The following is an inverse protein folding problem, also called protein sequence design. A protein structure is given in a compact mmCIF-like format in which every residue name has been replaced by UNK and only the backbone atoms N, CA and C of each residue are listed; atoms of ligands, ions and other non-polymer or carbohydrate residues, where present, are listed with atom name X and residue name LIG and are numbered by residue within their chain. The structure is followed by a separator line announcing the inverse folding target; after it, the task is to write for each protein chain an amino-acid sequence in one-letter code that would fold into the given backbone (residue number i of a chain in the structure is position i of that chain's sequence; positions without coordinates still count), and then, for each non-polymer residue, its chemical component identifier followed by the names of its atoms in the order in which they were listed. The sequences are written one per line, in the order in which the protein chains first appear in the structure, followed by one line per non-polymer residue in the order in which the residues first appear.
data_IF_733060637278
#
_entry.id   IF_733060637278
#
_cell.length_a   1.000
_cell.length_b   1.000
_cell.length_c   1.000
_cell.angle_alpha   90.00
_cell.angle_beta   90.00
_cell.angle_gamma   90.00
#
_symmetry.space_group_name_H-M   'P 1'
#
loop_
_entity.id
_entity.type
_entity.pdbx_description
1 polymer ?
#
# COMPACT_ATOMS: atom_id res chain seq x y z
N UNK A 1 -13.34 18.73 48.38
CA UNK A 1 -15.02 18.17 48.21
C UNK A 1 -15.54 19.26 47.72
N UNK A 2 -15.58 19.90 46.93
CA UNK A 2 -16.97 19.91 45.86
C UNK A 2 -17.63 20.91 46.20
N UNK A 3 -18.18 21.63 45.01
CA UNK A 3 -19.06 21.50 43.71
C UNK A 3 -19.23 22.89 43.26
N UNK A 4 -19.88 22.21 41.43
CA UNK A 4 -20.95 23.10 41.08
C UNK A 4 -20.48 23.95 40.28
N UNK A 5 -20.12 24.82 39.22
CA UNK A 5 -20.72 24.83 37.53
C UNK A 5 -21.63 26.27 38.03
N UNK A 6 -21.31 27.00 37.05
CA UNK A 6 -21.96 28.08 35.61
C UNK A 6 -21.13 29.11 35.07
N UNK A 7 -21.13 28.77 33.77
CA UNK A 7 -20.95 30.24 33.13
C UNK A 7 -20.07 31.24 32.76
N UNK A 8 -19.45 31.54 31.83
CA UNK A 8 -18.95 32.62 31.41
C UNK A 8 -18.07 32.47 30.24
N UNK A 9 -18.94 32.38 28.99
CA UNK A 9 -18.53 32.34 27.75
C UNK A 9 -17.83 33.38 27.57
N UNK A 10 -16.46 32.73 26.57
CA UNK A 10 -15.95 33.65 25.80
C UNK A 10 -15.99 33.72 24.62
N UNK A 11 -16.64 35.10 23.92
CA UNK A 11 -17.28 35.38 22.98
C UNK A 11 -15.78 35.84 21.65
N UNK A 12 -16.23 34.86 20.65
CA UNK A 12 -16.03 34.76 19.54
C UNK A 12 -14.92 36.26 18.58
N UNK A 13 -13.28 35.66 18.52
CA UNK A 13 -12.60 36.58 18.08
C UNK A 13 -12.47 35.69 16.32
N UNK A 14 -12.51 36.34 15.56
CA UNK A 14 -12.39 36.04 14.11
C UNK A 14 -10.80 35.18 14.34
N UNK A 15 -11.03 33.63 14.23
CA UNK A 15 -9.57 33.00 14.08
C UNK A 15 -9.10 33.37 13.01
N UNK A 16 -8.25 34.10 12.79
CA UNK A 16 -7.66 34.84 11.36
C UNK A 16 -6.48 33.67 10.71
N UNK A 17 -7.41 32.54 9.75
CA UNK A 17 -6.54 31.71 9.42
C UNK A 17 -5.71 32.64 8.17
N UNK A 18 -4.68 32.40 8.97
CA UNK A 18 -3.12 33.04 8.14
C UNK A 18 -3.19 32.03 6.79
N UNK A 19 -4.00 32.41 5.83
CA UNK A 19 -4.11 32.23 4.75
C UNK A 19 -2.74 32.74 3.91
N UNK A 20 -1.98 32.09 3.68
CA UNK A 20 -0.46 32.03 3.21
C UNK A 20 -1.10 31.88 1.80
N UNK A 21 -0.58 32.91 0.96
CA UNK A 21 -0.95 32.78 -0.89
C UNK A 21 0.56 31.92 -1.00
N UNK A 22 0.14 30.43 -2.08
CA UNK A 22 0.26 29.47 -2.83
C UNK A 22 1.83 30.32 -2.96
N UNK A 23 2.38 31.20 -3.15
CA UNK A 23 3.67 31.85 -3.34
C UNK A 23 4.45 31.89 -2.18
N UNK A 24 4.15 32.03 -1.08
CA UNK A 24 4.61 32.49 0.12
C UNK A 24 5.07 31.65 0.67
N UNK A 25 4.35 30.72 0.62
CA UNK A 25 4.66 29.26 1.44
C UNK A 25 5.42 28.27 0.56
N UNK A 26 5.67 28.45 -0.63
CA UNK A 26 6.26 27.68 -1.61
C UNK A 26 8.11 28.65 -1.48
N UNK A 27 8.34 29.95 -1.51
CA UNK A 27 9.20 30.52 -1.14
C UNK A 27 9.60 30.36 0.35
N UNK A 28 9.02 29.64 1.38
CA UNK A 28 9.46 29.82 2.35
C UNK A 28 9.69 27.98 2.52
N UNK A 29 9.94 27.43 2.06
CA UNK A 29 9.96 26.15 1.14
C UNK A 29 11.22 26.17 0.93
N UNK A 30 11.53 26.52 -0.18
CA UNK A 30 12.61 26.98 -0.97
C UNK A 30 13.65 27.72 -0.22
N UNK A 31 13.42 28.35 0.82
CA UNK A 31 14.18 28.70 1.32
C UNK A 31 15.44 28.14 2.29
N UNK A 32 14.68 27.07 2.56
CA UNK A 32 15.31 25.51 3.19
C UNK A 32 16.07 25.57 2.78
N UNK A 33 15.74 25.53 1.12
CA UNK A 33 16.75 24.35 0.56
C UNK A 33 16.49 22.99 0.46
N UNK A 34 14.83 22.46 1.09
CA UNK A 34 14.91 21.22 0.92
C UNK A 34 13.97 20.76 -0.43
N UNK A 35 13.55 22.11 -1.26
CA UNK A 35 12.25 22.23 -2.20
C UNK A 35 12.82 23.21 -3.78
N UNK A 36 12.62 23.12 -4.88
CA UNK A 36 13.28 23.56 -5.87
C UNK A 36 12.47 23.27 -7.07
N UNK A 37 11.72 24.38 -7.24
CA UNK A 37 11.16 24.49 -8.69
C UNK A 37 11.25 25.03 -10.33
N UNK A 38 11.31 24.19 -11.14
CA UNK A 38 12.02 24.26 -12.52
C UNK A 38 10.52 24.65 -13.27
N UNK A 39 11.04 25.22 -15.08
CA UNK A 39 10.22 24.87 -15.83
C UNK A 39 11.31 24.70 -17.20
N UNK A 40 10.54 24.01 -18.43
CA UNK A 40 11.14 23.81 -19.17
C UNK A 40 10.73 24.32 -20.86
N UNK A 41 11.00 25.07 -21.30
CA UNK A 41 10.54 25.69 -22.50
C UNK A 41 11.32 24.53 -23.53
N UNK A 42 10.29 23.47 -24.36
CA UNK A 42 10.85 22.96 -25.46
C UNK A 42 11.37 23.46 -26.63
N UNK A 43 10.55 24.45 -26.85
CA UNK A 43 10.91 24.94 -28.40
C UNK A 43 12.31 25.83 -28.42
N UNK A 44 12.68 26.29 -27.18
CA UNK A 44 14.00 26.94 -27.34
C UNK A 44 15.14 26.43 -25.93
N UNK A 45 15.14 24.84 -25.77
CA UNK A 45 15.60 24.33 -24.84
C UNK A 45 16.01 25.03 -23.47
N UNK A 46 14.72 25.99 -23.64
CA UNK A 46 15.66 27.26 -22.27
C UNK A 46 15.39 27.11 -20.77
N UNK A 47 15.94 26.35 -20.15
CA UNK A 47 15.06 26.06 -18.29
C UNK A 47 15.46 27.05 -17.21
N UNK A 48 14.14 27.21 -16.32
CA UNK A 48 14.15 28.26 -15.66
C UNK A 48 13.90 27.52 -14.28
N UNK A 49 15.29 27.94 -13.33
CA UNK A 49 15.17 27.32 -11.45
C UNK A 49 14.97 28.55 -10.76
N UNK A 50 14.31 27.98 -10.08
CA UNK A 50 14.18 28.68 -8.34
C UNK A 50 15.32 28.77 -7.31
N UNK A 51 15.14 29.87 -6.98
CA UNK A 51 16.72 30.44 -5.94
C UNK A 51 16.79 28.66 -4.89
N UNK A 52 15.60 28.17 -4.83
CA UNK A 52 15.55 27.05 -4.18
C UNK A 52 16.35 25.68 -4.75
N UNK A 53 16.05 25.84 -5.93
CA UNK A 53 16.25 24.60 -6.86
C UNK A 53 18.34 24.96 -6.90
N UNK A 54 18.59 26.02 -7.06
CA UNK A 54 19.76 26.23 -7.25
C UNK A 54 20.55 25.79 -5.81
N UNK A 55 19.59 26.44 -4.99
CA UNK A 55 20.35 25.86 -2.98
C UNK A 55 20.42 24.29 -3.38
N UNK A 56 19.29 23.72 -3.64
CA UNK A 56 19.29 22.15 -3.19
C UNK A 56 20.09 21.36 -4.19
N UNK A 57 20.79 22.00 -5.37
CA UNK A 57 21.82 21.49 -6.47
C UNK A 57 23.09 21.75 -5.46
N UNK A 58 23.39 22.34 -4.36
CA UNK A 58 24.37 22.91 -4.01
C UNK A 58 24.80 24.08 -4.62
N UNK A 59 24.58 24.84 -5.40
CA UNK A 59 24.84 26.11 -6.00
C UNK A 59 24.49 27.41 -5.49
N UNK A 60 25.05 28.69 -5.87
CA UNK A 60 24.38 29.74 -5.48
C UNK A 60 23.82 30.47 -6.93
N UNK A 61 22.52 30.59 -6.09
CA UNK A 61 21.53 30.99 -7.18
C UNK A 61 22.28 32.34 -8.20
N UNK A 62 21.97 32.44 -9.56
CA UNK A 62 22.58 33.45 -10.79
C UNK A 62 24.31 32.95 -10.76
N UNK A 63 24.77 31.74 -9.84
CA UNK A 63 26.38 31.25 -10.30
C UNK A 63 26.37 31.01 -11.41
N UNK A 64 25.27 30.21 -12.27
CA UNK A 64 25.55 29.21 -13.17
C UNK A 64 24.18 29.66 -14.37
N UNK A 65 24.32 29.45 -15.95
CA UNK A 65 22.99 29.26 -16.08
C UNK A 65 22.38 28.11 -16.22
N UNK A 66 20.76 27.84 -15.95
CA UNK A 66 20.55 26.89 -15.84
C UNK A 66 20.39 26.31 -16.80
N UNK A 67 20.22 24.65 -17.09
CA UNK A 67 20.54 24.18 -18.35
C UNK A 67 20.35 22.00 -18.16
N UNK A 68 19.71 21.77 -19.17
CA UNK A 68 20.09 20.19 -19.09
C UNK A 68 21.20 19.95 -18.38
N UNK A 69 22.13 19.99 -19.36
CA UNK A 69 23.69 19.61 -18.95
C UNK A 69 24.38 19.99 -18.01
N UNK A 70 24.13 21.13 -16.78
CA UNK A 70 24.44 21.17 -15.71
C UNK A 70 23.63 20.24 -14.43
N UNK A 71 22.71 20.03 -14.74
CA UNK A 71 22.28 19.31 -13.99
C UNK A 71 22.32 17.80 -14.54
N UNK A 72 22.55 17.48 -15.11
CA UNK A 72 23.03 16.09 -15.74
C UNK A 72 24.22 15.83 -15.25
N UNK A 73 25.13 16.70 -15.23
CA UNK A 73 26.46 16.31 -14.82
C UNK A 73 26.13 16.27 -12.97
N UNK A 74 25.42 16.65 -12.17
CA UNK A 74 25.32 16.90 -10.79
C UNK A 74 24.51 15.42 -10.48
N UNK A 75 23.79 14.46 -11.51
CA UNK A 75 23.18 13.55 -11.38
C UNK A 75 24.31 12.31 -11.03
N UNK A 76 23.80 11.25 -10.41
CA UNK A 76 24.60 10.34 -9.88
C UNK A 76 24.99 9.44 -11.33
N UNK A 77 26.22 8.82 -11.36
CA UNK A 77 26.45 8.45 -12.82
C UNK A 77 25.16 7.36 -13.17
N UNK A 78 25.15 6.17 -12.15
CA UNK A 78 24.07 4.75 -12.07
C UNK A 78 22.48 5.88 -12.60
N UNK A 79 22.26 7.01 -12.02
CA UNK A 79 20.84 7.52 -12.44
C UNK A 79 20.94 8.49 -13.65
N UNK A 80 21.71 8.35 -13.91
CA UNK A 80 22.00 9.51 -16.32
C UNK A 80 21.28 9.34 -16.93
N UNK A 81 21.06 7.65 -17.18
CA UNK A 81 19.94 7.08 -18.36
C UNK A 81 18.34 6.84 -17.33
N UNK A 82 18.28 6.97 -16.47
CA UNK A 82 16.87 7.36 -15.98
C UNK A 82 16.66 9.27 -16.37
N UNK A 83 17.63 9.87 -15.88
CA UNK A 83 17.47 11.39 -15.97
C UNK A 83 16.95 11.49 -17.66
N UNK A 84 17.71 10.78 -18.80
CA UNK A 84 17.89 11.08 -20.03
C UNK A 84 16.04 10.14 -20.65
N UNK A 85 15.95 9.06 -20.19
CA UNK A 85 14.78 8.70 -20.89
C UNK A 85 13.55 9.28 -20.37
N UNK A 86 13.51 10.49 -18.85
CA UNK A 86 12.20 11.30 -17.91
C UNK A 86 12.25 12.57 -19.04
N UNK A 87 13.66 12.93 -19.21
CA UNK A 87 13.48 14.01 -20.56
C UNK A 87 12.96 13.89 -21.82
N UNK A 88 13.60 12.42 -22.41
CA UNK A 88 12.54 12.23 -23.56
C UNK A 88 11.42 12.04 -23.33
N UNK A 89 10.90 11.28 -22.17
CA UNK A 89 9.58 11.02 -22.28
C UNK A 89 8.24 12.48 -22.11
N UNK A 90 9.41 13.27 -21.54
CA UNK A 90 8.73 14.97 -21.20
C UNK A 90 8.34 15.84 -22.42
N UNK A 91 9.37 15.26 -23.33
CA UNK A 91 9.17 15.98 -24.56
C UNK A 91 8.45 15.41 -25.65
N UNK A 92 7.98 14.16 -25.63
CA UNK A 92 6.59 13.66 -26.15
C UNK A 92 5.61 13.82 -25.43
N UNK A 93 5.31 14.66 -24.03
CA UNK A 93 4.35 14.74 -23.65
C UNK A 93 3.97 13.64 -22.09
N UNK A 94 4.49 13.01 -22.09
CA UNK A 94 4.48 11.79 -20.64
C UNK A 94 5.36 12.14 -19.95
N UNK A 95 4.65 12.05 -18.34
CA UNK A 95 5.16 12.64 -17.34
C UNK A 95 5.27 11.51 -16.25
N UNK A 96 6.60 11.17 -15.74
CA UNK A 96 6.76 10.26 -14.86
C UNK A 96 7.56 11.44 -13.61
N UNK A 97 6.83 10.21 -12.10
CA UNK A 97 7.93 10.88 -11.32
C UNK A 97 8.69 9.73 -11.00
N UNK A 98 9.93 10.54 -10.45
CA UNK A 98 11.35 9.39 -10.20
C UNK A 98 12.11 10.01 -9.08
N UNK A 99 12.44 8.92 -8.35
CA UNK A 99 13.35 9.40 -7.53
C UNK A 99 15.21 8.96 -8.31
N UNK A 100 16.13 10.18 -8.01
CA UNK A 100 17.10 10.35 -8.18
C UNK A 100 18.26 10.46 -7.36
N UNK A 101 19.59 10.14 -7.53
CA UNK A 101 20.42 10.70 -6.76
C UNK A 101 21.73 11.66 -7.56
N UNK A 102 21.72 13.19 -6.60
CA UNK A 102 22.99 13.87 -7.22
C UNK A 102 23.90 13.82 -6.43
N UNK A 103 25.15 14.20 -7.29
CA UNK A 103 26.60 14.64 -6.36
C UNK A 103 26.57 16.08 -6.28
N UNK A 104 26.90 16.59 -4.85
CA UNK A 104 27.24 18.24 -4.97
C UNK A 104 28.60 18.49 -5.23
N UNK A 105 29.13 19.86 -5.72
CA UNK A 105 30.76 20.12 -5.69
C UNK A 105 31.23 19.48 -4.27
N UNK A 106 30.99 19.61 -3.37
CA UNK A 106 30.86 19.27 -1.76
C UNK A 106 31.44 17.72 -1.70
N UNK A 107 31.14 17.26 -2.52
CA UNK A 107 31.05 15.47 -2.67
C UNK A 107 30.23 14.45 -1.95
N UNK A 108 28.84 15.60 -1.78
CA UNK A 108 27.41 14.81 -0.49
C UNK A 108 26.74 14.24 -1.55
N UNK A 109 25.90 13.60 -1.44
CA UNK A 109 25.13 12.75 -2.29
C UNK A 109 23.69 13.23 -1.56
N UNK A 110 22.68 13.81 -2.32
CA UNK A 110 21.60 13.72 -1.98
C UNK A 110 20.54 13.06 -2.85
N UNK A 111 19.18 12.50 -2.53
CA UNK A 111 18.03 11.70 -3.23
C UNK A 111 17.39 13.01 -3.50
N UNK A 112 16.57 12.98 -4.44
CA UNK A 112 15.61 13.73 -4.89
C UNK A 112 14.61 13.16 -5.39
N UNK A 113 13.06 13.46 -5.34
CA UNK A 113 12.02 13.73 -5.79
C UNK A 113 11.77 14.38 -6.60
N UNK A 114 11.23 13.71 -8.24
CA UNK A 114 10.80 14.87 -9.08
C UNK A 114 9.75 14.47 -9.00
N UNK A 115 8.41 15.67 -9.38
CA UNK A 115 7.32 15.58 -9.57
C UNK A 115 7.20 16.89 -10.48
N UNK A 116 6.22 16.76 -11.94
CA UNK A 116 5.89 17.39 -12.88
C UNK A 116 4.95 17.63 -13.93
N UNK A 117 4.61 18.75 -14.74
CA UNK A 117 3.82 18.26 -15.43
C UNK A 117 4.04 18.86 -16.81
N UNK A 118 3.41 18.73 -17.84
CA UNK A 118 3.49 19.29 -19.18
C UNK A 118 2.60 19.87 -19.59
N UNK A 119 2.32 20.96 -20.23
CA UNK A 119 1.67 21.70 -20.92
C UNK A 119 1.79 22.29 -22.35
N UNK A 120 0.62 21.77 -23.01
CA UNK A 120 0.44 21.78 -24.74
C UNK A 120 0.02 22.95 -25.06
N UNK A 121 0.36 22.77 -26.45
CA UNK A 121 -0.08 24.37 -27.32
C UNK A 121 -1.88 23.60 -27.02
N UNK A 122 -2.44 24.78 -28.48
CA UNK A 122 -3.66 24.26 -28.76
C UNK A 122 -3.86 23.58 -29.83
N UNK A 123 -2.86 22.95 -30.37
CA UNK A 123 -2.84 22.12 -31.30
C UNK A 123 -2.12 20.83 -31.02
N UNK A 124 -2.47 20.57 -29.67
CA UNK A 124 -1.57 19.09 -28.93
C UNK A 124 -0.29 18.94 -28.56
N UNK A 125 0.40 19.95 -28.83
CA UNK A 125 1.81 19.61 -28.87
C UNK A 125 2.73 20.42 -27.84
N UNK A 126 3.44 19.24 -26.99
CA UNK A 126 4.19 19.66 -25.98
C UNK A 126 4.42 21.01 -25.66
N UNK A 127 4.61 21.84 -25.36
CA UNK A 127 4.83 22.83 -25.22
C UNK A 127 6.05 23.63 -24.41
N UNK A 128 5.81 23.51 -22.76
CA UNK A 128 6.54 23.70 -21.47
C UNK A 128 6.12 22.42 -20.71
N UNK A 129 7.37 21.98 -19.89
CA UNK A 129 7.25 21.47 -18.46
C UNK A 129 7.27 21.85 -17.52
N UNK A 130 6.59 21.97 -16.08
CA UNK A 130 7.13 22.22 -15.13
C UNK A 130 7.15 21.56 -13.95
N UNK A 131 7.81 21.68 -12.50
CA UNK A 131 7.98 20.77 -11.53
C UNK A 131 8.40 21.31 -10.78
N UNK A 132 8.97 20.10 -9.79
CA UNK A 132 9.16 20.64 -7.92
C UNK A 132 10.40 19.37 -7.76
N UNK A 133 11.16 19.58 -6.99
CA UNK A 133 12.31 18.55 -7.06
C UNK A 133 12.10 18.72 -5.31
N UNK A 134 12.06 17.68 -5.01
CA UNK A 134 12.08 17.87 -3.18
C UNK A 134 13.42 17.11 -2.55
N UNK A 135 13.94 17.35 -1.71
CA UNK A 135 15.25 16.52 -1.07
C UNK A 135 14.31 15.46 -0.16
N UNK A 136 14.68 13.98 -0.54
CA UNK A 136 14.16 13.07 0.68
C UNK A 136 15.69 12.76 1.40
N UNK A 137 16.74 12.91 1.71
CA UNK A 137 18.00 12.94 2.14
C UNK A 137 17.94 12.03 3.07
N UNK A 138 16.95 12.74 4.39
CA UNK A 138 17.11 12.07 5.37
C UNK A 138 17.88 10.95 5.59
N UNK A 139 19.05 10.43 6.49
CA UNK A 139 20.07 9.08 6.31
C UNK A 139 18.91 8.48 7.13
N UNK A 140 18.36 9.15 8.13
CA UNK A 140 18.00 8.17 9.58
C UNK A 140 16.36 8.33 9.56
N UNK A 141 15.70 9.14 8.54
CA UNK A 141 14.67 8.94 8.06
C UNK A 141 14.27 7.77 7.06
N UNK A 142 14.90 7.54 5.89
CA UNK A 142 15.22 6.68 5.39
C UNK A 142 15.16 5.01 5.34
N UNK A 143 16.40 5.61 6.49
CA UNK A 143 16.84 3.99 7.31
C UNK A 143 15.57 3.77 8.20
N UNK A 144 15.08 4.36 8.99
CA UNK A 144 14.02 4.18 9.88
C UNK A 144 13.09 3.49 8.94
N UNK A 145 12.84 4.56 7.76
CA UNK A 145 11.85 3.63 6.97
C UNK A 145 11.99 2.56 6.82
N UNK A 146 12.68 2.32 6.11
CA UNK A 146 13.75 0.58 5.67
C UNK A 146 13.58 -0.22 6.77
N UNK A 147 14.17 0.05 8.00
CA UNK A 147 13.98 -0.88 9.32
C UNK A 147 12.78 -0.88 9.67
N UNK A 148 11.90 0.01 9.55
CA UNK A 148 9.94 -0.43 10.01
C UNK A 148 9.46 -0.50 8.57
N UNK A 149 9.80 -0.84 7.42
CA UNK A 149 9.41 -1.70 6.45
C UNK A 149 9.77 -3.36 6.63
N UNK A 150 11.00 -3.58 6.89
CA UNK A 150 11.72 -4.69 7.51
C UNK A 150 11.61 -5.28 8.78
N UNK A 151 11.08 -4.21 9.71
CA UNK A 151 10.36 -4.71 10.51
C UNK A 151 8.88 -5.68 10.83
N UNK A 152 8.27 -4.79 9.96
CA UNK A 152 6.94 -4.90 9.24
C UNK A 152 6.25 -6.04 8.79
N UNK A 153 8.02 -6.39 7.68
CA UNK A 153 7.82 -7.69 6.81
C UNK A 153 8.03 -8.84 7.49
N UNK A 154 9.51 -8.66 8.69
CA UNK A 154 9.56 -9.75 9.89
C UNK A 154 8.61 -10.07 10.73
N UNK A 155 7.39 -9.14 11.24
CA UNK A 155 6.44 -9.31 12.01
C UNK A 155 5.77 -10.44 11.00
N UNK A 156 5.02 -9.59 10.04
CA UNK A 156 4.03 -10.60 9.14
C UNK A 156 5.06 -11.92 8.67
N UNK A 157 5.84 -12.51 8.37
CA UNK A 157 6.16 -13.62 8.61
C UNK A 157 6.12 -14.36 9.45
N UNK A 158 6.61 -13.81 10.76
CA UNK A 158 6.77 -14.74 12.37
C UNK A 158 5.64 -15.00 12.54
N UNK A 159 4.32 -13.92 12.58
CA UNK A 159 2.82 -14.20 13.16
C UNK A 159 1.76 -14.76 11.96
N UNK A 160 2.29 -14.47 10.73
CA UNK A 160 1.13 -14.51 10.15
C UNK A 160 1.48 -15.56 8.85
N UNK A 161 2.98 -16.08 8.49
CA UNK A 161 3.73 -16.70 7.11
C UNK A 161 3.28 -16.01 6.08
N UNK A 162 3.41 -14.92 5.87
CA UNK A 162 2.64 -13.85 4.72
C UNK A 162 4.38 -13.25 4.93
N UNK A 163 4.31 -13.58 3.04
CA UNK A 163 5.49 -12.54 2.74
C UNK A 163 4.70 -12.03 1.01
N UNK A 164 5.91 -11.16 1.10
CA UNK A 164 5.75 -10.76 -0.48
C UNK A 164 7.04 -11.09 -0.76
N UNK A 165 6.89 -10.76 -2.45
CA UNK A 165 8.49 -11.00 -3.34
C UNK A 165 7.94 -10.52 -4.91
N UNK A 166 8.36 -9.88 -5.10
CA UNK A 166 8.62 -9.37 -6.41
C UNK A 166 10.07 -9.61 -7.30
N UNK A 167 9.86 -10.29 -8.58
CA UNK A 167 11.09 -10.60 -9.16
C UNK A 167 10.89 -10.63 -10.66
N UNK A 168 11.51 -10.36 -11.63
CA UNK A 168 11.58 -10.65 -13.33
C UNK A 168 11.19 -12.04 -13.07
N UNK A 169 10.33 -12.33 -14.12
CA UNK A 169 9.71 -13.54 -14.23
C UNK A 169 10.59 -13.77 -15.84
N UNK A 170 11.55 -13.70 -15.62
CA UNK A 170 12.59 -14.07 -16.83
C UNK A 170 12.75 -15.42 -16.38
N UNK A 171 13.31 -16.51 -17.32
CA UNK A 171 13.93 -18.12 -17.30
C UNK A 171 15.43 -17.31 -16.69
N UNK A 172 15.87 -16.18 -16.92
CA UNK A 172 17.27 -16.03 -16.39
C UNK A 172 17.61 -15.24 -15.82
N UNK A 173 16.74 -14.69 -15.04
CA UNK A 173 16.88 -13.81 -13.66
C UNK A 173 15.41 -14.10 -12.72
N UNK A 174 15.91 -15.02 -11.79
CA UNK A 174 14.92 -15.56 -10.77
C UNK A 174 15.92 -15.42 -9.30
N UNK A 175 15.37 -14.07 -8.25
CA UNK A 175 15.47 -13.94 -7.19
C UNK A 175 14.66 -14.80 -6.10
N UNK A 176 15.07 -15.67 -4.90
CA UNK A 176 13.65 -15.74 -3.88
C UNK A 176 13.86 -14.90 -2.97
N UNK A 177 12.88 -14.69 -2.15
CA UNK A 177 12.83 -13.75 -1.27
C UNK A 177 13.75 -14.32 0.21
N UNK A 178 14.45 -13.73 1.05
CA UNK A 178 15.05 -14.26 2.39
C UNK A 178 13.99 -15.02 3.09
N UNK A 179 12.59 -14.68 2.91
CA UNK A 179 11.73 -15.80 3.95
C UNK A 179 11.54 -16.88 2.99
N UNK A 180 11.25 -17.07 1.87
CA UNK A 180 10.94 -18.30 1.23
C UNK A 180 12.74 -19.11 1.04
N UNK A 181 13.47 -18.43 1.00
CA UNK A 181 14.75 -19.49 1.32
C UNK A 181 14.59 -19.96 2.74
N UNK A 182 14.69 -19.51 3.94
CA UNK A 182 14.44 -19.34 5.43
C UNK A 182 13.50 -20.59 5.53
N UNK A 183 12.42 -20.18 5.16
CA UNK A 183 11.32 -21.56 4.78
C UNK A 183 11.64 -23.24 4.31
N UNK A 184 12.09 -22.86 3.25
CA UNK A 184 12.74 -24.21 2.06
C UNK A 184 14.13 -25.03 2.32
N UNK A 185 15.16 -23.80 3.29
CA UNK A 185 16.19 -24.33 3.73
C UNK A 185 17.62 -24.28 2.17
N UNK A 186 17.10 -23.52 1.33
CA UNK A 186 17.36 -23.35 -0.43
C UNK A 186 18.59 -22.20 0.23
N UNK A 187 19.74 -22.43 -0.62
CA UNK A 187 20.32 -21.43 -0.75
C UNK A 187 20.00 -20.64 -2.41
N UNK A 188 20.12 -19.46 -2.31
CA UNK A 188 19.83 -18.43 -3.89
C UNK A 188 20.28 -19.10 -4.79
N UNK A 189 21.52 -19.70 -4.75
CA UNK A 189 22.25 -20.47 -5.79
C UNK A 189 21.26 -21.61 -6.80
N UNK A 190 21.16 -22.23 -5.68
CA UNK A 190 19.89 -23.48 -5.42
C UNK A 190 18.80 -23.25 -6.51
N UNK A 191 18.17 -22.13 -6.08
CA UNK A 191 16.64 -21.72 -6.28
C UNK A 191 16.84 -21.37 -7.61
N UNK A 192 18.09 -20.14 -7.91
CA UNK A 192 18.13 -19.98 -9.25
C UNK A 192 18.76 -21.18 -11.16
N UNK A 193 19.16 -22.16 -9.91
CA UNK A 193 19.20 -23.28 -11.18
C UNK A 193 17.94 -23.75 -11.16
N UNK A 194 17.36 -23.88 -10.05
CA UNK A 194 15.99 -24.98 -10.14
C UNK A 194 15.31 -23.93 -8.89
N UNK A 195 13.92 -23.44 -9.16
CA UNK A 195 13.17 -22.47 -8.83
C UNK A 195 12.21 -23.38 -8.18
N UNK A 196 12.10 -24.45 -9.03
CA UNK A 196 11.06 -25.71 -8.66
C UNK A 196 11.24 -26.48 -7.47
N UNK A 197 12.32 -26.36 -6.97
CA UNK A 197 12.86 -27.06 -5.97
C UNK A 197 11.88 -26.61 -4.48
N UNK A 198 11.10 -25.63 -4.53
CA UNK A 198 10.75 -24.92 -3.71
C UNK A 198 9.64 -25.76 -3.01
N UNK A 199 8.83 -26.28 -4.26
CA UNK A 199 7.67 -27.59 -4.12
C UNK A 199 8.06 -28.69 -3.85
N UNK A 200 7.14 -28.84 -2.96
CA UNK A 200 7.09 -30.82 -3.01
C UNK A 200 7.39 -31.48 -4.25
N UNK A 201 7.96 -32.40 -4.61
CA UNK A 201 8.64 -32.98 -5.54
C UNK A 201 7.14 -33.65 -6.61
N UNK A 202 6.38 -33.85 -6.03
CA UNK A 202 4.99 -33.98 -6.68
C UNK A 202 4.40 -32.99 -7.43
N UNK A 203 4.22 -31.93 -6.77
CA UNK A 203 3.68 -30.85 -7.01
C UNK A 203 4.64 -29.83 -8.22
N UNK A 204 5.97 -30.43 -8.32
CA UNK A 204 6.75 -29.72 -9.35
C UNK A 204 6.26 -28.99 -10.59
N UNK A 205 5.77 -30.32 -11.38
CA UNK A 205 5.49 -30.78 -12.74
C UNK A 205 4.55 -29.69 -12.80
N UNK A 206 3.14 -29.96 -11.74
CA UNK A 206 2.04 -29.21 -11.96
C UNK A 206 2.63 -27.21 -12.12
N UNK A 207 3.03 -27.41 -10.87
CA UNK A 207 3.58 -25.47 -10.61
C UNK A 207 4.42 -24.92 -12.24
N UNK A 208 5.15 -26.07 -12.61
CA UNK A 208 5.64 -25.13 -14.06
C UNK A 208 4.49 -25.19 -14.95
N UNK A 209 3.69 -26.03 -14.86
CA UNK A 209 3.10 -26.16 -16.27
C UNK A 209 1.91 -25.08 -16.04
N UNK A 210 1.59 -24.76 -14.70
CA UNK A 210 0.13 -23.62 -14.50
C UNK A 210 1.49 -22.11 -14.54
N UNK A 211 2.31 -21.97 -14.32
CA UNK A 211 3.01 -21.16 -14.47
C UNK A 211 3.08 -20.41 -15.69
N UNK A 212 3.87 -21.49 -16.16
CA UNK A 212 3.87 -21.05 -18.26
C UNK A 212 2.88 -21.40 -18.39
N UNK A 213 1.62 -21.44 -18.06
CA UNK A 213 0.54 -21.19 -19.29
C UNK A 213 0.05 -20.07 -18.92
N UNK A 214 0.12 -19.55 -17.66
CA UNK A 214 -0.92 -17.89 -17.08
C UNK A 214 0.40 -16.96 -16.98
N UNK A 215 1.46 -17.27 -16.99
CA UNK A 215 2.24 -15.72 -16.67
C UNK A 215 2.42 -15.16 -18.36
N UNK A 216 2.25 -15.94 -19.88
CA UNK A 216 2.60 -15.22 -20.61
C UNK A 216 0.80 -14.18 -21.20
N UNK A 217 -0.36 -14.99 -20.59
CA UNK A 217 -1.54 -13.99 -20.40
C UNK A 217 -1.70 -13.13 -19.99
N UNK A 218 -0.72 -12.59 -18.87
CA UNK A 218 -0.13 -10.99 -18.63
C UNK A 218 -1.67 -10.64 -17.35
N UNK A 219 -2.72 -11.59 -17.04
CA UNK A 219 -3.64 -11.17 -15.97
C UNK A 219 -2.65 -11.79 -14.60
N UNK A 220 -3.85 -11.19 -13.39
CA UNK A 220 -3.75 -11.51 -12.07
C UNK A 220 -4.25 -12.73 -11.60
N UNK A 221 -3.48 -13.58 -10.82
CA UNK A 221 -3.96 -14.90 -11.07
C UNK A 221 -3.73 -15.60 -9.18
N UNK A 222 -4.37 -16.55 -8.75
CA UNK A 222 -4.23 -17.10 -7.65
C UNK A 222 -3.64 -18.83 -8.14
N UNK A 223 -2.79 -19.10 -6.94
CA UNK A 223 -3.13 -20.04 -6.97
C UNK A 223 -2.18 -21.27 -5.50
N UNK A 224 -2.57 -22.19 -5.52
CA UNK A 224 -2.53 -22.95 -4.32
C UNK A 224 -1.45 -23.84 -4.49
N UNK A 225 -0.37 -24.20 -3.30
CA UNK A 225 0.61 -25.56 -3.27
C UNK A 225 1.38 -25.60 -2.40
N UNK A 226 2.18 -26.55 -2.14
CA UNK A 226 2.95 -27.33 -1.11
C UNK A 226 4.19 -26.97 -1.28
N UNK A 227 4.76 -26.17 -0.48
CA UNK A 227 6.20 -26.09 -0.10
C UNK A 227 6.69 -27.15 0.02
N UNK A 228 8.44 -27.53 0.50
CA UNK A 228 9.04 -28.19 0.48
C UNK A 228 9.91 -27.64 1.96
N UNK A 229 9.91 -28.40 3.13
CA UNK A 229 10.58 -27.16 4.29
C UNK A 229 11.79 -28.01 4.75
N UNK A 230 12.86 -27.05 5.10
CA UNK A 230 13.77 -27.40 5.39
C UNK A 230 13.64 -28.62 6.40
N UNK A 231 13.06 -28.63 7.63
CA UNK A 231 12.96 -29.10 8.66
C UNK A 231 12.15 -30.74 8.30
N UNK A 232 12.27 -31.18 6.69
CA UNK A 232 11.25 -32.44 6.30
C UNK A 232 10.06 -31.98 6.87
N UNK A 233 9.39 -31.91 5.62
CA UNK A 233 7.89 -31.57 5.55
C UNK A 233 7.09 -30.67 4.52
N UNK A 234 6.08 -30.56 4.52
CA UNK A 234 5.55 -29.13 4.05
C UNK A 234 4.49 -28.54 4.49
N UNK A 235 4.62 -27.56 3.44
CA UNK A 235 3.37 -26.50 4.00
C UNK A 235 2.40 -25.73 2.69
N UNK A 236 1.23 -25.68 2.92
CA UNK A 236 0.24 -25.22 2.05
C UNK A 236 0.38 -23.71 2.46
N UNK A 237 0.52 -23.43 0.96
CA UNK A 237 0.80 -21.94 0.30
C UNK A 237 -0.19 -21.25 -0.46
N UNK A 238 -0.89 -20.70 -0.13
CA UNK A 238 -1.99 -19.53 -1.27
C UNK A 238 -1.12 -18.29 -1.22
N UNK A 239 -1.12 -18.25 -3.11
CA UNK A 239 -0.17 -17.12 -3.48
C UNK A 239 -1.11 -16.62 -4.19
N UNK A 240 -1.02 -14.90 -4.81
CA UNK A 240 -1.71 -14.06 -5.31
C UNK A 240 -0.50 -13.46 -6.17
N UNK A 241 -0.88 -13.52 -8.01
CA UNK A 241 0.31 -13.16 -8.67
C UNK A 241 0.06 -11.99 -9.74
N UNK A 242 0.29 -10.70 -9.55
CA UNK A 242 -0.21 -9.97 -9.95
C UNK A 242 1.01 -9.70 -11.40
N UNK A 243 1.07 -8.96 -12.10
CA UNK A 243 2.02 -8.29 -13.44
C UNK A 243 2.18 -7.04 -12.61
N UNK A 244 3.44 -6.33 -12.46
CA UNK A 244 3.48 -5.15 -12.30
C UNK A 244 4.51 -5.09 -13.56
N UNK A 245 3.54 -3.61 -14.60
CA UNK A 245 3.72 -3.45 -15.57
C UNK A 245 4.64 -1.71 -15.58
N UNK A 246 5.71 -1.91 -16.58
CA UNK A 246 5.97 -0.57 -17.01
C UNK A 246 5.05 0.72 -17.47
N UNK A 247 5.49 1.76 -17.74
CA UNK A 247 5.22 2.94 -18.37
C UNK A 247 4.54 2.99 -20.20
N UNK A 248 5.58 1.63 -20.93
CA UNK A 248 4.91 1.01 -21.76
C UNK A 248 4.34 -0.10 -21.82
N UNK A 249 3.42 -0.18 -20.78
CA UNK A 249 2.20 -1.58 -20.63
C UNK A 249 3.03 -2.90 -21.02
N UNK A 250 4.11 -2.81 -21.17
CA UNK A 250 5.01 -4.41 -21.20
C UNK A 250 5.13 -4.72 -19.18
N UNK A 251 5.17 -5.83 -19.19
CA UNK A 251 5.44 -6.54 -17.74
C UNK A 251 7.05 -6.62 -17.49
N UNK A 252 7.32 -5.61 -16.57
CA UNK A 252 8.32 -5.79 -16.57
C UNK A 252 9.22 -6.84 -15.14
N UNK A 253 7.78 -6.98 -14.01
CA UNK A 253 8.16 -8.29 -13.30
C UNK A 253 6.66 -8.37 -12.34
N UNK A 254 6.65 -9.82 -11.93
CA UNK A 254 5.89 -9.85 -11.06
C UNK A 254 5.79 -9.83 -9.67
N UNK A 255 5.10 -9.37 -8.96
CA UNK A 255 4.78 -9.36 -7.54
C UNK A 255 3.88 -10.47 -7.28
N UNK A 256 4.03 -10.96 -6.08
CA UNK A 256 3.54 -12.17 -5.49
C UNK A 256 2.85 -11.66 -3.86
N UNK A 257 1.88 -11.88 -3.47
CA UNK A 257 1.76 -12.30 -2.21
C UNK A 257 0.96 -13.76 -1.64
N UNK A 258 2.17 -14.03 -0.59
CA UNK A 258 2.21 -15.63 -0.44
C UNK A 258 1.26 -15.38 0.93
N UNK A 259 0.69 -16.34 1.17
CA UNK A 259 0.18 -17.08 2.88
C UNK A 259 0.47 -18.39 3.23
N UNK A 260 0.62 -19.13 4.68
CA UNK A 260 0.26 -20.61 4.74
C UNK A 260 -1.41 -20.02 4.63
N UNK A 261 -1.56 -21.74 4.09
CA UNK A 261 -3.25 -21.74 4.34
C UNK A 261 -3.25 -22.76 5.29
N UNK A 262 -4.04 -21.83 6.40
CA UNK A 262 -4.44 -22.26 7.71
C UNK A 262 -3.28 -21.76 8.82
N UNK A 263 -2.79 -20.64 7.98
CA UNK A 263 -1.79 -19.54 9.32
C UNK A 263 -2.28 -18.31 9.58
N UNK A 264 -2.57 -18.05 10.81
CA UNK A 264 -2.73 -16.76 12.14
C UNK A 264 -4.29 -16.87 11.91
N UNK A 265 -4.59 -17.46 13.16
CA UNK A 265 -5.79 -17.07 13.26
C UNK A 265 -5.82 -15.99 14.64
N UNK A 266 -5.92 -14.81 14.65
CA UNK A 266 -6.02 -14.51 15.71
C UNK A 266 -6.66 -14.82 16.68
N UNK A 267 -6.47 -15.12 17.73
CA UNK A 267 -7.60 -16.08 18.80
C UNK A 267 -8.28 -14.20 18.87
N UNK A 268 -9.47 -14.17 18.62
CA UNK A 268 -10.54 -13.24 19.04
C UNK A 268 -10.65 -12.64 20.47
N UNK A 269 -10.03 -11.98 20.82
CA UNK A 269 -9.58 -11.33 22.17
C UNK A 269 -11.44 -11.68 22.73
N UNK A 270 -11.44 -11.99 23.61
CA UNK A 270 -13.13 -11.55 24.21
C UNK A 270 -13.68 -10.36 24.23
N UNK A 271 -12.64 -9.18 24.09
CA UNK A 271 -12.76 -7.49 24.10
C UNK A 271 -13.50 -7.46 22.60
N UNK A 272 -12.56 -7.80 21.72
CA UNK A 272 -13.31 -7.90 20.13
C UNK A 272 -14.11 -8.25 20.16
N UNK A 273 -14.44 -9.35 20.20
CA UNK A 273 -15.71 -10.34 20.15
C UNK A 273 -16.93 -9.70 20.85
N UNK A 274 -17.00 -9.36 21.96
CA UNK A 274 -17.98 -8.51 22.51
C UNK A 274 -18.12 -6.84 22.01
N UNK A 275 -16.78 -6.30 22.01
CA UNK A 275 -17.13 -4.77 21.27
C UNK A 275 -17.98 -5.18 19.96
N UNK A 276 -17.29 -6.06 18.74
CA UNK A 276 -18.15 -6.24 17.42
C UNK A 276 -19.53 -6.85 17.85
N UNK A 277 -19.84 -7.59 18.47
CA UNK A 277 -21.61 -7.82 19.08
C UNK A 277 -22.38 -6.77 19.31
N UNK A 278 -21.71 -5.87 20.35
CA UNK A 278 -22.13 -4.56 20.71
C UNK A 278 -22.61 -3.92 19.44
N UNK A 279 -21.51 -3.69 18.45
CA UNK A 279 -21.90 -3.26 16.98
C UNK A 279 -22.91 -3.86 16.33
N UNK A 280 -23.79 -5.01 16.95
CA UNK A 280 -24.76 -5.49 15.69
C UNK A 280 -25.91 -4.56 16.30
N UNK A 281 -26.32 -3.96 15.21
CA UNK A 281 -27.76 -3.59 14.80
C UNK A 281 -28.53 -4.27 14.11
N UNK A 282 -29.91 -3.72 14.31
CA UNK A 282 -31.30 -4.44 13.77
C UNK A 282 -31.05 -4.59 12.68
N UNK A 283 -30.94 -3.74 11.85
CA UNK A 283 -30.20 -4.13 10.00
C UNK A 283 -29.67 -5.27 9.94
N UNK A 284 -28.48 -5.34 10.76
CA UNK A 284 -27.28 -6.92 10.46
C UNK A 284 -28.17 -8.23 11.08
N UNK A 285 -28.81 -7.99 12.00
CA UNK A 285 -29.51 -9.52 12.40
C UNK A 285 -30.56 -9.45 11.08
N UNK A 286 -31.61 -8.71 10.52
CA UNK A 286 -32.57 -8.73 9.66
C UNK A 286 -31.78 -9.26 8.49
N UNK A 287 -30.42 -8.71 8.33
CA UNK A 287 -29.44 -9.14 7.06
C UNK A 287 -29.35 -10.67 6.91
N UNK A 288 -28.63 -11.07 8.36
CA UNK A 288 -28.56 -12.39 8.56
C UNK A 288 -29.56 -13.47 8.55
N UNK A 289 -30.56 -13.11 9.19
CA UNK A 289 -32.12 -13.99 8.55
C UNK A 289 -32.09 -14.27 7.34
N UNK A 290 -32.25 -12.82 6.59
CA UNK A 290 -32.45 -12.99 4.91
C UNK A 290 -31.50 -13.86 4.34
N UNK A 291 -30.17 -13.95 4.42
CA UNK A 291 -28.96 -14.84 3.93
C UNK A 291 -29.15 -16.06 4.55
N UNK A 292 -29.77 -16.52 5.88
CA UNK A 292 -30.35 -17.91 6.06
C UNK A 292 -31.65 -18.41 5.58
N UNK A 293 -32.50 -17.73 5.18
CA UNK A 293 -33.97 -17.69 4.56
C UNK A 293 -34.34 -17.52 6.17
N UNK A 294 -33.94 -17.21 6.98
CA UNK A 294 -34.91 -17.26 8.37
C UNK A 294 -36.06 -16.67 8.44
N UNK A 295 -37.44 -17.16 9.37
CA UNK A 295 -38.48 -16.67 10.30
C UNK A 295 -37.80 -15.67 10.87
N UNK A 296 -38.09 -14.81 11.89
CA UNK A 296 -38.03 -14.43 13.33
C UNK A 296 -38.35 -15.83 13.86
N UNK A 297 -39.06 -16.79 13.58
CA UNK A 297 -39.58 -17.87 14.99
C UNK A 297 -38.31 -18.68 14.59
N UNK A 298 -37.39 -19.00 13.47
CA UNK A 298 -36.47 -19.81 13.24
C UNK A 298 -35.32 -19.08 14.12
N UNK A 299 -34.99 -17.64 14.29
CA UNK A 299 -34.18 -16.73 15.44
C UNK A 299 -33.95 -17.32 16.30
N UNK A 300 -35.57 -17.17 17.15
CA UNK A 300 -36.30 -17.18 18.27
C UNK A 300 -35.82 -18.51 18.54
N UNK A 301 -36.39 -19.55 17.47
CA UNK A 301 -35.72 -21.07 18.07
C UNK A 301 -34.35 -21.67 18.52
N UNK A 302 -33.14 -21.42 17.79
CA UNK A 302 -31.84 -21.16 17.69
C UNK A 302 -31.14 -20.44 19.00
N UNK A 303 -32.13 -19.28 19.39
CA UNK A 303 -31.40 -18.38 20.30
C UNK A 303 -32.02 -18.51 21.56
N UNK A 304 -32.61 -19.38 21.30
CA UNK A 304 -33.48 -19.76 22.80
C UNK A 304 -34.21 -18.76 23.37
N UNK A 305 -34.91 -17.32 22.42
CA UNK A 305 -35.12 -16.27 23.01
C UNK A 305 -36.57 -16.25 22.69
N UNK A 306 -37.98 -15.05 23.31
CA UNK A 306 -39.23 -15.50 22.79
C UNK A 306 -39.39 -14.75 21.21
N UNK A 307 -39.86 -15.08 20.70
CA UNK A 307 -40.69 -14.21 19.18
C UNK A 307 -40.62 -12.27 19.66
N UNK A 308 -41.15 -12.48 20.57
CA UNK A 308 -41.36 -10.81 20.97
C UNK A 308 -40.06 -10.26 21.45
N UNK A 309 -39.18 -10.62 21.83
CA UNK A 309 -37.56 -10.55 22.07
C UNK A 309 -36.89 -10.09 20.92
N UNK A 310 -36.97 -11.37 20.40
CA UNK A 310 -36.31 -10.95 18.53
C UNK A 310 -37.18 -9.95 17.92
N UNK A 311 -38.19 -9.97 17.64
CA UNK A 311 -39.00 -8.38 17.17
C UNK A 311 -38.42 -6.99 17.75
N UNK A 312 -37.99 -7.33 19.13
CA UNK A 312 -37.45 -5.67 19.35
C UNK A 312 -36.29 -5.99 19.34
N UNK A 313 -35.56 -6.90 19.00
CA UNK A 313 -34.28 -6.47 18.46
C UNK A 313 -34.00 -6.08 17.17
N UNK A 314 -35.12 -6.31 16.43
CA UNK A 314 -34.94 -5.39 15.00
C UNK A 314 -35.98 -4.69 14.81
N UNK A 315 -36.56 -4.13 15.74
CA UNK A 315 -37.42 -3.21 15.24
C UNK A 315 -36.79 -1.15 16.03
N UNK A 316 -35.54 -1.46 16.53
CA UNK A 316 -34.54 -0.56 16.91
C UNK A 316 -35.31 0.49 17.98
N UNK A 317 -36.22 -0.29 19.35
CA UNK A 317 -36.98 0.52 20.46
C UNK A 317 -35.69 -0.05 21.51
N UNK A 318 -36.12 1.35 22.16
CA UNK A 318 -34.69 1.19 23.52
C UNK A 318 -34.47 -0.24 23.97
N UNK A 319 -33.26 -0.50 23.59
CA UNK A 319 -32.42 -1.19 23.90
C UNK A 319 -32.59 -2.63 24.38
N UNK A 320 -32.96 -3.96 23.72
CA UNK A 320 -33.11 -5.06 24.94
C UNK A 320 -31.65 -5.13 25.26
N UNK A 321 -31.99 -5.60 26.47
CA UNK A 321 -30.84 -6.17 27.19
C UNK A 321 -29.41 -6.90 26.51
N UNK A 322 -28.31 -6.65 26.83
CA UNK A 322 -27.44 -6.90 25.72
C UNK A 322 -27.02 -8.39 25.81
N UNK A 323 -27.30 -9.21 26.57
CA UNK A 323 -27.48 -10.69 26.32
C UNK A 323 -28.66 -10.77 25.53
N UNK A 324 -29.39 -10.71 25.76
CA UNK A 324 -30.30 -11.00 24.30
C UNK A 324 -29.74 -10.98 22.87
N UNK A 325 -29.21 -9.52 22.98
CA UNK A 325 -28.58 -9.70 21.48
C UNK A 325 -27.17 -10.33 21.14
N UNK A 326 -26.74 -10.89 22.63
CA UNK A 326 -25.63 -11.69 22.28
C UNK A 326 -26.42 -13.03 21.95
N UNK A 327 -27.04 -13.58 22.59
CA UNK A 327 -27.92 -15.21 22.21
C UNK A 327 -28.31 -15.11 20.71
N UNK A 328 -28.74 -14.10 20.16
CA UNK A 328 -29.10 -14.04 18.37
C UNK A 328 -27.73 -13.89 17.90
N UNK A 329 -26.93 -12.96 18.32
CA UNK A 329 -25.92 -13.24 17.29
C UNK A 329 -24.99 -14.55 17.27
N UNK A 330 -24.96 -15.43 18.82
CA UNK A 330 -24.55 -16.98 18.71
C UNK A 330 -25.50 -17.47 18.19
N UNK A 331 -26.74 -17.51 18.11
CA UNK A 331 -27.12 -18.13 17.04
C UNK A 331 -26.99 -18.21 15.97
N UNK A 332 -26.99 -17.26 14.88
CA UNK A 332 -26.70 -16.86 13.96
C UNK A 332 -25.68 -17.15 13.62
N UNK A 333 -24.36 -17.09 14.19
CA UNK A 333 -22.73 -17.50 13.60
C UNK A 333 -23.20 -19.11 13.61
N UNK A 334 -23.96 -20.23 14.89
CA UNK A 334 -23.68 -21.61 14.99
C UNK A 334 -24.43 -21.93 13.28
N UNK A 335 -25.32 -20.99 12.61
CA UNK A 335 -25.66 -21.12 11.70
C UNK A 335 -25.03 -20.31 10.37
N UNK A 336 -23.72 -20.34 10.52
CA UNK A 336 -22.89 -20.10 9.66
C UNK A 336 -22.74 -18.42 9.23
N UNK A 337 -23.14 -17.93 9.98
CA UNK A 337 -23.18 -16.17 9.61
C UNK A 337 -22.37 -15.52 10.00
N UNK A 338 -21.30 -14.80 9.70
CA UNK A 338 -19.96 -13.98 10.20
C UNK A 338 -20.51 -12.45 9.81
N UNK A 339 -20.28 -11.69 11.27
CA UNK A 339 -19.96 -10.56 11.23
C UNK A 339 -18.52 -10.01 11.18
N UNK A 340 -18.17 -9.15 9.94
CA UNK A 340 -16.93 -8.32 9.75
C UNK A 340 -17.20 -7.18 9.64
N UNK A 341 -15.83 -6.43 10.43
CA UNK A 341 -15.58 -5.01 10.26
C UNK A 341 -14.99 -4.84 9.32
N UNK A 342 -15.81 -3.64 8.46
CA UNK A 342 -15.31 -3.50 6.93
C UNK A 342 -14.63 -1.53 7.36
N UNK A 343 -13.86 -1.36 6.40
CA UNK A 343 -13.36 0.17 6.90
C UNK A 343 -14.94 1.08 7.40
N UNK A 344 -14.30 2.04 8.67
CA UNK A 344 -15.08 3.06 8.66
C UNK A 344 -16.12 2.57 10.17
N UNK A 345 -15.64 1.74 10.63
CA UNK A 345 -16.70 1.39 11.54
C UNK A 345 -18.08 0.55 11.01
N UNK A 346 -17.95 0.23 10.07
CA UNK A 346 -19.12 -0.34 9.48
C UNK A 346 -18.59 -2.01 9.67
N UNK A 347 -20.23 -2.80 9.30
CA UNK A 347 -19.88 -4.01 9.91
C UNK A 347 -21.14 -4.67 8.70
N UNK A 348 -20.34 -5.78 8.14
CA UNK A 348 -20.43 -6.73 7.16
C UNK A 348 -21.48 -7.55 7.60
N UNK A 349 -22.18 -8.35 6.94
CA UNK A 349 -23.02 -9.42 6.88
C UNK A 349 -22.69 -10.46 6.34
N UNK A 350 -21.94 -11.85 5.94
CA UNK A 350 -21.64 -12.76 5.35
C UNK A 350 -21.92 -14.19 5.46
N UNK A 351 -22.49 -15.20 4.65
CA UNK A 351 -22.18 -16.50 5.33
C UNK A 351 -20.78 -16.99 5.15
N UNK A 352 -20.39 -18.00 5.92
CA UNK A 352 -19.12 -18.05 5.76
C UNK A 352 -18.98 -19.40 5.77
N UNK A 353 -19.87 -20.28 5.40
CA UNK A 353 -19.90 -21.49 5.12
C UNK A 353 -20.19 -21.77 4.03
#
# INVERSE_FOLDING_TARGET
MSELEREGGIPGGPQRTLAFADRDWLRLLEAHGLTGTWTWTFATDEQTWSPGLFRLLGLEPGAARPGGDLFFNLVHPDDRALIEGGAQAMRDGIVTNYLFRIIRSDGSVRVLSSHGTVYFTLDGRPRTAAGVLMDVTDPEHMAALHREEQRRRRILFEQAQTWQHASPYTRSFRLASREVLSLTGLSQQDFHENWTRIFVPEDRARALATMEAVIPTGRPFSAEYALALAGGGSARIRSVFVPVRGDDGRIESWASLNCRVGGFRPAASGAVRQGLEQAVQASHLRAARGLLGWSMGDLAGASGLSLSTVRRLEEDGEGPAARSRHAAVAALRRAGIGFLLVEGNTLAVAKVR
#
